data_IF_209802122283
#
_entry.id   IF_209802122283
#
_cell.length_a   1.000
_cell.length_b   1.000
_cell.length_c   1.000
_cell.angle_alpha   90.00
_cell.angle_beta   90.00
_cell.angle_gamma   90.00
#
_symmetry.space_group_name_H-M   'P 1'
#
loop_
_entity.id
_entity.type
_entity.pdbx_description
1 polymer ?
#
# COMPACT_ATOMS: atom_id res chain seq x y z
N UNK A 1 33.16 -14.29 1.44
CA UNK A 1 33.00 -14.19 3.12
C UNK A 1 32.62 -12.98 3.74
N UNK A 2 31.57 -12.74 4.57
CA UNK A 2 31.24 -11.08 5.19
C UNK A 2 32.37 -11.02 5.99
N UNK A 3 33.07 -9.60 6.28
CA UNK A 3 34.31 -9.24 7.30
C UNK A 3 33.68 -8.76 8.16
N UNK A 4 32.24 -8.82 8.65
CA UNK A 4 31.46 -8.10 9.91
C UNK A 4 31.41 -8.39 10.85
N UNK A 5 31.76 -10.15 11.24
CA UNK A 5 31.53 -11.44 12.14
C UNK A 5 33.41 -11.68 12.34
N UNK A 6 34.01 -10.96 13.11
CA UNK A 6 35.39 -11.49 13.19
C UNK A 6 35.11 -11.16 15.31
N UNK A 7 34.04 -12.39 15.89
CA UNK A 7 34.34 -12.35 17.26
C UNK A 7 33.28 -12.97 17.66
N UNK A 8 33.73 -14.28 18.05
CA UNK A 8 32.69 -15.25 19.47
C UNK A 8 32.40 -16.41 18.89
N UNK A 9 31.77 -17.37 19.14
CA UNK A 9 31.40 -18.64 18.48
C UNK A 9 30.01 -19.06 18.59
N UNK A 10 29.53 -19.65 17.56
CA UNK A 10 27.87 -20.13 17.61
C UNK A 10 27.11 -19.43 16.84
N UNK A 11 26.93 -19.28 15.58
CA UNK A 11 25.87 -18.54 15.03
C UNK A 11 25.35 -19.96 14.39
N UNK A 12 24.15 -20.60 15.32
CA UNK A 12 23.25 -21.60 14.96
C UNK A 12 22.53 -21.46 13.72
N UNK A 13 22.62 -20.67 13.01
CA UNK A 13 22.53 -20.61 11.48
C UNK A 13 22.95 -21.12 10.18
N UNK A 14 22.96 -22.46 9.27
CA UNK A 14 23.75 -22.25 8.45
C UNK A 14 23.39 -21.36 7.43
N UNK A 15 24.29 -20.40 6.74
CA UNK A 15 24.35 -19.83 5.54
C UNK A 15 24.18 -20.70 4.37
N UNK A 16 23.77 -21.40 3.77
CA UNK A 16 23.56 -22.03 2.40
C UNK A 16 24.04 -21.54 1.00
N UNK A 17 24.99 -20.44 1.72
CA UNK A 17 26.09 -19.80 0.22
C UNK A 17 24.82 -19.43 -0.79
N UNK A 18 23.74 -19.28 -0.76
CA UNK A 18 22.84 -18.83 -1.96
C UNK A 18 22.95 -17.44 -1.93
N UNK A 19 23.22 -16.45 -0.78
CA UNK A 19 23.88 -15.17 -0.78
C UNK A 19 24.94 -14.96 -1.42
N UNK A 20 26.17 -16.05 -1.53
CA UNK A 20 27.40 -15.79 -1.83
C UNK A 20 27.68 -15.45 -3.63
N UNK A 21 27.00 -15.94 -4.42
CA UNK A 21 26.54 -15.55 -5.80
C UNK A 21 26.10 -14.32 -5.91
N UNK A 22 24.84 -13.54 -5.12
CA UNK A 22 24.58 -12.25 -4.88
C UNK A 22 25.44 -11.21 -5.03
N UNK A 23 26.33 -12.00 -3.95
CA UNK A 23 27.61 -10.27 -3.40
C UNK A 23 28.59 -10.39 -4.78
N UNK A 24 28.72 -11.53 -5.40
CA UNK A 24 29.61 -11.24 -6.62
C UNK A 24 28.96 -10.39 -7.68
N UNK A 25 27.94 -10.78 -8.19
CA UNK A 25 26.97 -9.71 -9.23
C UNK A 25 26.74 -8.66 -8.98
N UNK A 26 26.66 -8.30 -7.17
CA UNK A 26 26.28 -6.77 -6.80
C UNK A 26 27.25 -6.55 -6.08
N UNK A 27 28.68 -6.24 -6.23
CA UNK A 27 30.03 -6.43 -4.91
C UNK A 27 29.82 -4.85 -3.98
N UNK A 28 29.06 -4.13 -4.89
CA UNK A 28 29.07 -2.67 -4.56
C UNK A 28 27.36 -1.78 -3.96
N UNK A 29 26.58 -2.35 -4.68
CA UNK A 29 25.16 -1.83 -4.36
C UNK A 29 24.00 -2.90 -4.53
N UNK A 30 22.94 -3.03 -3.43
CA UNK A 30 22.46 -3.82 -3.08
C UNK A 30 21.37 -3.13 -4.67
N UNK A 31 20.83 -4.75 -5.70
CA UNK A 31 19.61 -4.21 -7.13
C UNK A 31 17.91 -4.03 -6.00
N UNK A 32 18.06 -2.67 -4.85
CA UNK A 32 16.77 -2.95 -4.35
C UNK A 32 15.43 -2.03 -5.16
N UNK A 33 14.65 -2.11 -5.79
CA UNK A 33 13.77 -1.98 -6.74
C UNK A 33 12.41 -1.60 -5.96
N UNK A 34 12.15 -1.16 -5.17
CA UNK A 34 10.62 -0.33 -4.58
C UNK A 34 9.70 -0.22 -5.54
N UNK A 35 8.96 -0.94 -6.12
CA UNK A 35 7.94 -1.05 -6.87
C UNK A 35 6.83 -0.26 -5.79
N UNK A 36 5.48 0.46 -6.29
CA UNK A 36 4.42 0.84 -5.97
C UNK A 36 3.43 -0.15 -5.56
N UNK A 37 2.78 -0.03 -4.36
CA UNK A 37 2.02 -1.29 -3.95
C UNK A 37 0.20 -0.85 -4.60
N UNK A 38 -0.10 -2.30 -4.49
CA UNK A 38 -1.39 -2.08 -5.04
C UNK A 38 -2.38 -2.89 -4.16
N UNK A 39 -3.09 -2.79 -3.21
CA UNK A 39 -4.13 -3.59 -2.17
C UNK A 39 -5.27 -3.49 -3.35
N UNK A 40 -5.69 -4.79 -2.72
CA UNK A 40 -7.02 -5.58 -3.66
C UNK A 40 -8.11 -5.89 -2.55
N UNK A 41 -9.21 -4.98 -2.59
CA UNK A 41 -10.69 -5.41 -2.00
C UNK A 41 -11.12 -6.06 -2.85
N UNK A 42 -11.83 -7.17 -2.64
CA UNK A 42 -13.09 -8.19 -3.85
C UNK A 42 -13.98 -8.21 -2.73
N UNK A 43 -15.13 -7.93 -3.04
CA UNK A 43 -16.70 -7.96 -2.42
C UNK A 43 -17.77 -8.08 -3.69
N UNK A 44 -18.70 -8.85 -2.44
CA UNK A 44 -20.40 -9.42 -3.70
C UNK A 44 -21.32 -8.68 -2.98
N UNK A 45 -21.56 -7.79 -3.62
CA UNK A 45 -23.36 -7.21 -3.05
C UNK A 45 -24.28 -7.84 -3.67
N UNK A 46 -25.51 -8.28 -2.89
CA UNK A 46 -26.17 -9.37 -3.92
C UNK A 46 -27.69 -8.01 -4.36
N UNK A 47 -27.02 -6.86 -4.28
CA UNK A 47 -28.40 -5.49 -4.46
C UNK A 47 -27.40 -4.08 -4.76
N UNK A 48 -27.09 -3.61 -5.88
CA UNK A 48 -26.18 -2.35 -5.90
C UNK A 48 -27.88 -1.31 -6.61
N UNK A 49 -28.28 -0.37 -5.30
CA UNK A 49 -28.67 0.41 -5.28
C UNK A 49 -28.58 1.50 -6.08
N UNK A 50 -29.34 1.93 -7.38
CA UNK A 50 -29.15 2.72 -8.93
C UNK A 50 -30.97 3.42 -8.59
N UNK A 51 -30.85 5.32 -8.75
CA UNK A 51 -29.91 5.89 -8.76
C UNK A 51 -28.70 6.49 -7.03
N UNK A 52 -27.60 6.84 -8.12
CA UNK A 52 -27.00 7.67 -6.70
C UNK A 52 -25.31 6.90 -6.28
N UNK A 53 -24.62 7.81 -5.31
CA UNK A 53 -23.14 7.52 -5.01
C UNK A 53 -23.55 6.73 -3.85
N UNK A 54 -22.59 5.45 -3.61
CA UNK A 54 -21.82 5.19 -2.70
C UNK A 54 -21.01 6.16 -2.03
N UNK A 55 -20.51 6.45 -0.43
CA UNK A 55 -19.43 6.74 -0.17
C UNK A 55 -18.95 5.84 0.39
N UNK A 56 -17.48 5.97 -0.05
CA UNK A 56 -16.30 5.17 0.66
C UNK A 56 -15.23 6.00 1.71
N UNK A 57 -15.78 5.78 2.85
CA UNK A 57 -14.82 5.92 3.86
C UNK A 57 -13.73 5.27 3.66
N UNK A 58 -12.45 5.98 3.87
CA UNK A 58 -10.97 5.84 3.67
C UNK A 58 -9.82 6.53 4.84
N UNK A 59 -9.40 5.90 5.75
CA UNK A 59 -8.77 6.50 6.99
C UNK A 59 -7.54 5.78 6.74
N UNK A 60 -6.22 6.86 7.17
CA UNK A 60 -5.09 6.17 7.34
C UNK A 60 -4.64 6.54 9.00
N UNK A 61 -3.88 5.88 9.61
CA UNK A 61 -3.13 5.65 10.54
C UNK A 61 -2.04 6.90 10.36
N UNK A 62 -1.62 6.84 9.69
CA UNK A 62 -0.17 7.40 9.00
C UNK A 62 0.03 7.20 7.75
N UNK A 63 0.87 7.95 6.86
CA UNK A 63 1.30 8.09 5.37
C UNK A 63 2.45 9.15 5.72
N UNK A 64 4.37 8.01 4.85
CA UNK A 64 4.99 8.58 4.60
C UNK A 64 5.66 8.62 3.19
N UNK A 65 5.70 9.67 3.09
CA UNK A 65 6.40 10.27 1.64
C UNK A 65 5.13 9.28 0.43
N UNK A 66 3.80 9.32 0.55
CA UNK A 66 2.86 8.42 -0.13
C UNK A 66 1.77 9.18 -0.63
N UNK A 67 1.50 8.84 -2.04
CA UNK A 67 0.16 8.76 -2.56
C UNK A 67 -0.76 8.00 -2.95
N UNK A 68 -1.79 8.27 -1.89
CA UNK A 68 -3.12 7.01 -2.00
C UNK A 68 -3.83 6.98 -3.75
N UNK A 69 -4.10 6.02 -4.17
CA UNK A 69 -4.64 6.31 -5.59
C UNK A 69 -6.16 5.31 -5.24
N UNK A 70 -7.43 5.43 -5.48
CA UNK A 70 -8.38 4.64 -5.50
C UNK A 70 -9.21 4.29 -6.86
N UNK A 71 -9.31 3.08 -7.44
CA UNK A 71 -9.71 2.74 -8.66
C UNK A 71 -11.23 1.77 -8.17
N UNK A 72 -11.86 1.60 -8.92
CA UNK A 72 -12.96 0.63 -8.86
C UNK A 72 -13.14 -0.18 -10.31
N UNK A 73 -13.10 -1.50 -9.73
CA UNK A 73 -13.79 -2.65 -11.40
C UNK A 73 -12.51 -2.70 -12.53
N UNK A 74 -11.81 -1.06 -12.62
CA UNK A 74 -10.74 -0.98 -13.41
C UNK A 74 -9.64 -0.49 -12.88
N UNK A 75 -8.57 -1.57 -12.53
CA UNK A 75 -6.81 -1.29 -12.54
C UNK A 75 -6.40 0.31 -13.06
N UNK A 76 -6.34 0.55 -14.76
CA UNK A 76 -5.95 1.31 -16.13
C UNK A 76 -6.95 2.02 -15.91
N UNK A 77 -7.94 2.41 -15.70
CA UNK A 77 -8.75 3.63 -15.55
C UNK A 77 -7.74 4.69 -15.14
N UNK A 78 -7.65 6.07 -16.05
CA UNK A 78 -6.79 7.17 -16.37
C UNK A 78 -8.11 8.15 -16.16
N UNK A 79 -8.48 9.49 -15.64
CA UNK A 79 -7.61 9.36 -14.09
C UNK A 79 -8.10 8.27 -13.36
N UNK A 80 -7.59 8.09 -11.99
CA UNK A 80 -8.11 7.30 -10.69
C UNK A 80 -9.49 7.97 -10.99
N UNK A 81 -10.09 7.15 -9.76
CA UNK A 81 -11.45 7.48 -9.22
C UNK A 81 -10.93 8.77 -7.99
N UNK A 82 -10.07 8.53 -7.12
CA UNK A 82 -9.33 9.45 -6.38
C UNK A 82 -7.83 9.29 -6.03
N UNK A 83 -7.59 10.09 -5.84
CA UNK A 83 -6.33 10.46 -5.35
C UNK A 83 -5.84 11.57 -4.32
N UNK A 84 -5.04 10.90 -2.89
CA UNK A 84 -5.00 11.79 -2.29
C UNK A 84 -3.69 12.88 -2.60
N UNK A 85 -3.10 13.32 -4.07
CA UNK A 85 -1.73 13.97 -4.06
C UNK A 85 -0.85 13.14 -2.63
N UNK A 86 0.10 14.06 -3.03
CA UNK A 86 1.44 13.77 -1.98
C UNK A 86 0.87 14.00 -0.17
N UNK A 87 1.02 12.77 0.16
CA UNK A 87 0.68 13.36 1.67
C UNK A 87 1.79 12.11 2.65
N UNK A 88 1.82 13.12 3.97
CA UNK A 88 2.61 12.32 4.54
C UNK A 88 3.62 13.30 4.86
N UNK A 89 3.75 13.38 5.97
CA UNK A 89 5.42 14.21 6.77
C UNK A 89 5.91 13.31 7.85
N UNK A 90 5.68 12.13 8.27
CA UNK A 90 5.40 11.18 9.36
C UNK A 90 6.46 9.89 9.02
N UNK A 91 6.97 9.99 10.58
CA UNK A 91 7.76 9.01 10.38
C UNK A 91 7.75 7.46 11.52
N UNK A 92 6.06 7.64 11.73
CA UNK A 92 5.96 6.18 12.31
C UNK A 92 5.99 5.17 11.95
N UNK A 93 5.97 5.00 10.38
CA UNK A 93 6.40 3.86 9.39
C UNK A 93 7.90 3.25 10.05
N UNK A 94 8.73 4.13 10.20
CA UNK A 94 10.21 3.91 10.06
C UNK A 94 10.38 3.76 11.26
N UNK A 95 9.99 4.19 12.85
CA UNK A 95 9.80 3.99 14.48
C UNK A 95 9.04 2.52 14.40
N UNK A 96 8.43 1.84 13.64
CA UNK A 96 6.79 0.61 13.78
C UNK A 96 6.17 1.57 14.90
N UNK A 97 5.79 2.82 15.05
CA UNK A 97 5.23 3.49 15.78
C UNK A 97 3.53 3.16 15.60
N UNK A 98 2.87 3.04 16.74
CA UNK A 98 1.45 3.01 16.44
C UNK A 98 0.77 4.51 16.45
N UNK A 99 1.51 5.16 16.39
CA UNK A 99 0.37 6.93 16.10
C UNK A 99 1.39 7.71 15.60
N UNK A 100 0.54 8.12 14.76
CA UNK A 100 1.24 8.78 13.16
C UNK A 100 -0.12 9.86 12.95
N UNK A 101 0.14 10.82 12.11
CA UNK A 101 -0.92 11.61 11.63
C UNK A 101 -2.16 10.88 10.80
N UNK A 102 -3.17 11.28 11.54
CA UNK A 102 -4.44 10.87 11.11
C UNK A 102 -4.86 11.22 9.50
N UNK A 103 -5.31 10.42 8.59
CA UNK A 103 -5.94 11.52 7.63
C UNK A 103 -7.55 10.75 7.50
N UNK A 104 -8.64 11.43 6.44
CA UNK A 104 -9.71 10.64 6.60
C UNK A 104 -10.39 11.38 5.44
N UNK A 105 -10.68 10.54 4.52
CA UNK A 105 -11.40 10.81 3.27
C UNK A 105 -12.97 10.26 3.01
N UNK A 106 -13.72 11.43 2.58
CA UNK A 106 -14.79 10.48 2.36
C UNK A 106 -14.81 11.14 0.50
N UNK A 107 -15.19 9.51 -0.45
CA UNK A 107 -15.03 9.59 -1.58
C UNK A 107 -16.23 9.13 -1.90
N UNK A 108 -17.00 10.09 -3.33
CA UNK A 108 -18.14 9.46 -4.02
C UNK A 108 -17.78 8.46 -4.67
N UNK A 109 -18.20 7.17 -4.74
CA UNK A 109 -18.33 6.27 -5.82
C UNK A 109 -19.91 6.12 -6.00
N UNK A 110 -19.40 6.65 -7.94
CA UNK A 110 -20.93 6.35 -8.47
C UNK A 110 -21.25 5.20 -8.45
N UNK A 111 -22.66 4.52 -8.41
CA UNK A 111 -23.30 3.69 -8.33
C UNK A 111 -23.37 2.28 -9.71
N UNK A 112 -22.92 3.52 -10.75
CA UNK A 112 -22.80 3.28 -12.32
C UNK A 112 -21.39 2.10 -12.20
N UNK A 113 -20.72 2.71 -11.41
CA UNK A 113 -18.79 1.85 -11.41
C UNK A 113 -19.19 0.66 -10.62
N UNK A 114 -20.03 0.05 -9.73
CA UNK A 114 -20.34 -0.85 -8.96
C UNK A 114 -21.41 -1.97 -10.05
N UNK A 115 -21.44 -3.10 -9.84
CA UNK A 115 -22.66 -4.04 -10.03
C UNK A 115 -22.83 -5.12 -9.25
N UNK A 116 -23.73 -5.68 -9.88
CA UNK A 116 -24.29 -6.82 -8.42
C UNK A 116 -23.46 -7.84 -9.02
N UNK A 117 -22.86 -8.78 -7.96
CA UNK A 117 -21.85 -9.70 -7.93
C UNK A 117 -20.62 -9.26 -7.81
N UNK A 118 -19.69 -9.67 -8.66
CA UNK A 118 -18.11 -9.70 -8.41
C UNK A 118 -17.12 -8.08 -8.09
N UNK A 119 -17.32 -7.65 -7.51
CA UNK A 119 -16.54 -6.02 -7.10
C UNK A 119 -15.07 -6.15 -6.89
N UNK A 120 -14.22 -5.10 -7.13
CA UNK A 120 -13.06 -5.27 -7.10
C UNK A 120 -12.97 -3.61 -6.74
N UNK A 121 -11.83 -2.86 -5.40
CA UNK A 121 -11.66 -1.91 -5.24
C UNK A 121 -10.31 -1.67 -5.18
N UNK A 122 -9.50 -1.07 -5.93
CA UNK A 122 -8.01 -1.15 -5.72
C UNK A 122 -7.04 0.48 -4.89
N UNK A 123 -6.60 -0.33 -4.07
CA UNK A 123 -5.86 1.27 -3.38
C UNK A 123 -4.39 0.72 -3.97
N UNK A 124 -4.13 1.91 -4.68
CA UNK A 124 -2.20 1.73 -5.03
C UNK A 124 -2.11 3.04 -4.11
N UNK A 125 -0.40 2.40 -3.42
CA UNK A 125 0.53 3.57 -3.45
C UNK A 125 0.49 3.77 -4.40
N UNK A 126 0.85 4.89 -5.34
CA UNK A 126 1.50 4.77 -6.70
C UNK A 126 2.92 5.91 -6.87
N UNK A 127 3.59 5.60 -5.61
CA UNK A 127 5.09 6.63 -5.39
C UNK A 127 5.78 5.03 -5.44
N UNK A 128 6.67 5.16 -6.26
CA UNK A 128 7.97 4.25 -6.13
C UNK A 128 8.99 4.64 -5.24
N UNK A 129 9.77 3.65 -4.11
CA UNK A 129 10.16 3.84 -3.00
C UNK A 129 11.50 4.28 -3.16
N UNK A 130 12.14 5.25 -3.13
CA UNK A 130 13.55 5.93 -2.84
C UNK A 130 13.85 5.44 -1.11
N UNK A 131 12.78 5.18 -0.34
CA UNK A 131 13.07 4.55 0.71
C UNK A 131 11.85 3.36 1.46
N UNK A 132 12.78 2.12 2.47
CA UNK A 132 12.08 0.94 2.24
C UNK A 132 10.48 1.54 3.34
N UNK A 133 10.98 3.12 3.97
CA UNK A 133 9.60 3.60 4.41
C UNK A 133 8.14 3.80 4.42
N UNK A 134 8.30 4.31 2.97
CA UNK A 134 7.21 5.06 1.88
C UNK A 134 6.61 4.29 2.11
N UNK A 135 4.93 4.93 2.38
CA UNK A 135 3.94 3.80 2.61
C UNK A 135 2.48 4.77 3.54
N UNK A 136 1.77 3.90 3.57
CA UNK A 136 0.44 4.32 4.55
C UNK A 136 0.25 3.48 5.29
N UNK A 137 0.01 3.35 6.74
CA UNK A 137 -0.79 2.54 7.62
C UNK A 137 -2.42 2.85 7.75
N UNK A 138 -3.25 2.01 7.05
CA UNK A 138 -4.56 1.90 7.18
C UNK A 138 -5.16 1.77 8.54
N UNK A 139 -6.32 2.50 8.59
CA UNK A 139 -6.87 2.65 10.13
C UNK A 139 -8.63 1.88 9.68
N UNK A 140 -9.32 2.65 8.71
CA UNK A 140 -10.85 2.82 8.60
C UNK A 140 -11.02 2.28 7.13
N UNK A 141 -11.99 1.54 6.77
CA UNK A 141 -12.33 1.81 5.23
C UNK A 141 -14.37 1.03 5.49
N UNK A 142 -14.78 1.79 4.94
CA UNK A 142 -16.09 1.56 4.59
C UNK A 142 -16.79 1.76 3.26
N UNK A 143 -17.61 0.89 2.85
CA UNK A 143 -18.04 1.75 1.85
C UNK A 143 -19.53 1.55 2.02
N UNK A 144 -20.29 2.79 1.83
CA UNK A 144 -21.93 2.69 2.20
C UNK A 144 -23.00 3.73 1.67
N UNK A 145 -24.27 3.17 1.16
CA UNK A 145 -24.44 4.16 0.55
C UNK A 145 -25.18 5.09 1.67
N UNK A 146 -25.89 6.28 1.81
CA UNK A 146 -26.21 6.73 2.55
C UNK A 146 -28.25 6.77 2.38
N UNK A 147 -28.61 6.08 3.42
CA UNK A 147 -30.40 5.94 3.31
C UNK A 147 -30.86 6.70 2.45
#
# INVERSE_FOLDING_TARGET
MNKLYKGSRLDKFRQYGLWSRYYEHYPNNDLIYLVGTTWRIQFEPNNVVNPGNYTLQLALASATYAELQVRVNNLNVKPPLFSTGLIGDDNAIARHGIHGLYWLWSIDVPCTLLREGSNTIYLTQSRDGNSPFQGVMYDYIRLAKRP
#
